data_IF_150289520542
#
_entry.id   IF_150289520542
#
_cell.length_a   1.000
_cell.length_b   1.000
_cell.length_c   1.000
_cell.angle_alpha   90.00
_cell.angle_beta   90.00
_cell.angle_gamma   90.00
#
_symmetry.space_group_name_H-M   'P 1'
#
loop_
_entity.id
_entity.type
_entity.pdbx_description
1 polymer ?
#
# COMPACT_ATOMS: atom_id res chain seq x y z
N UNK A 1 -47.33 17.43 38.93
CA UNK A 1 -46.46 18.15 38.26
C UNK A 1 -46.07 17.83 37.14
N UNK A 2 -46.57 18.66 36.18
CA UNK A 2 -46.17 18.24 34.64
C UNK A 2 -44.67 18.13 34.66
N UNK A 3 -44.56 16.60 33.62
CA UNK A 3 -43.11 16.71 32.88
C UNK A 3 -43.48 17.40 32.03
N UNK A 4 -42.27 18.55 31.64
CA UNK A 4 -42.34 19.30 30.61
C UNK A 4 -41.59 18.38 29.67
N UNK A 5 -42.07 18.54 28.08
CA UNK A 5 -41.81 17.36 27.26
C UNK A 5 -40.28 18.29 26.88
N UNK A 6 -39.35 18.00 26.05
CA UNK A 6 -38.26 17.92 25.56
C UNK A 6 -38.58 17.72 24.09
N UNK A 7 -39.12 19.20 23.54
CA UNK A 7 -38.99 19.43 21.71
C UNK A 7 -37.28 19.35 21.69
N UNK A 8 -37.34 18.40 20.88
CA UNK A 8 -36.03 18.26 20.03
C UNK A 8 -36.16 19.18 18.94
N UNK A 9 -36.18 20.00 18.32
CA UNK A 9 -36.00 20.62 16.99
C UNK A 9 -35.10 20.37 16.30
N UNK A 10 -35.40 19.89 15.24
CA UNK A 10 -34.71 19.13 14.54
C UNK A 10 -34.04 20.29 13.50
N UNK A 11 -33.05 20.79 13.61
CA UNK A 11 -32.19 21.53 12.78
C UNK A 11 -32.62 20.77 11.48
N UNK A 12 -33.13 21.64 10.67
CA UNK A 12 -33.19 21.60 8.97
C UNK A 12 -31.94 22.36 8.69
N UNK A 13 -30.78 21.47 8.08
CA UNK A 13 -29.31 21.67 7.06
C UNK A 13 -30.47 21.79 5.65
N UNK A 14 -29.93 23.37 5.36
CA UNK A 14 -30.42 23.93 3.57
C UNK A 14 -29.78 22.49 2.93
N UNK A 15 -30.65 21.86 1.84
CA UNK A 15 -29.46 20.88 1.16
C UNK A 15 -29.34 21.74 0.02
N UNK A 16 -27.65 21.07 0.41
CA UNK A 16 -26.63 21.67 -0.78
C UNK A 16 -26.99 21.62 -2.19
N UNK A 17 -27.51 22.11 -2.94
CA UNK A 17 -27.77 21.45 -4.63
C UNK A 17 -26.61 21.06 -5.18
N UNK A 18 -26.50 19.51 -5.42
CA UNK A 18 -26.19 18.65 -5.90
C UNK A 18 -25.10 19.13 -7.12
N UNK A 19 -25.66 19.89 -7.78
CA UNK A 19 -25.32 20.90 -9.07
C UNK A 19 -24.32 21.65 -8.78
N UNK A 20 -23.91 22.29 -7.21
CA UNK A 20 -23.03 22.86 -7.11
C UNK A 20 -22.08 22.76 -6.47
N UNK A 21 -21.85 20.87 -6.24
CA UNK A 21 -21.00 19.70 -6.19
C UNK A 21 -20.24 19.54 -7.27
N UNK A 22 -20.87 19.68 -8.32
CA UNK A 22 -20.24 19.37 -9.49
C UNK A 22 -18.78 19.87 -10.21
N UNK A 23 -17.65 19.56 -9.22
CA UNK A 23 -16.61 20.05 -9.87
C UNK A 23 -16.42 19.29 -11.23
N UNK A 24 -16.34 20.14 -12.16
CA UNK A 24 -16.21 19.61 -13.53
C UNK A 24 -14.60 19.56 -13.80
N UNK A 25 -14.02 17.94 -13.32
CA UNK A 25 -13.15 16.99 -13.18
C UNK A 25 -12.61 16.94 -14.41
N UNK A 26 -12.32 18.27 -15.16
CA UNK A 26 -11.43 17.76 -16.31
C UNK A 26 -10.44 16.45 -16.63
N UNK A 27 -10.80 15.61 -17.43
CA UNK A 27 -10.16 14.09 -17.42
C UNK A 27 -8.74 14.26 -17.08
N UNK A 28 -8.32 14.46 -15.54
CA UNK A 28 -7.14 13.98 -15.39
C UNK A 28 -7.05 12.32 -15.21
N UNK A 29 -8.09 11.85 -15.24
CA UNK A 29 -8.56 10.09 -15.34
C UNK A 29 -7.42 9.48 -16.16
N UNK A 30 -7.03 10.36 -17.85
CA UNK A 30 -5.41 8.95 -18.53
C UNK A 30 -4.26 8.84 -17.81
N UNK A 31 -3.73 10.21 -17.50
CA UNK A 31 -2.72 10.22 -17.10
C UNK A 31 -2.76 9.74 -15.26
N UNK A 32 -3.93 9.80 -14.84
CA UNK A 32 -3.96 8.74 -13.54
C UNK A 32 -3.86 7.60 -13.83
N UNK A 33 -4.72 7.13 -14.84
CA UNK A 33 -4.27 5.45 -15.40
C UNK A 33 -3.29 4.99 -15.07
N UNK A 34 -2.75 5.96 -16.78
CA UNK A 34 -1.18 5.36 -16.61
C UNK A 34 0.11 5.32 -15.48
N UNK A 35 -0.58 6.64 -14.57
CA UNK A 35 0.86 6.04 -13.27
C UNK A 35 0.36 5.06 -12.33
N UNK A 36 -0.88 4.70 -12.21
CA UNK A 36 -1.62 3.82 -11.64
C UNK A 36 -0.95 1.90 -12.65
N UNK A 37 -0.73 1.72 -13.30
CA UNK A 37 -0.14 1.00 -13.92
C UNK A 37 1.16 0.98 -13.85
N UNK A 38 2.24 1.93 -14.06
CA UNK A 38 3.49 2.32 -13.69
C UNK A 38 3.66 1.84 -12.44
N UNK A 39 2.93 2.61 -11.36
CA UNK A 39 3.08 2.31 -10.18
C UNK A 39 2.99 0.71 -9.76
N UNK A 40 1.93 -0.45 -10.29
CA UNK A 40 1.87 -1.87 -9.85
C UNK A 40 2.91 -2.06 -10.50
N UNK A 41 3.43 -1.81 -11.77
CA UNK A 41 4.68 -2.36 -12.65
C UNK A 41 5.73 -2.19 -11.39
N UNK A 42 6.06 -1.35 -11.32
CA UNK A 42 7.73 -0.76 -10.22
C UNK A 42 7.49 -1.53 -9.02
N UNK A 43 6.29 -1.93 -8.47
CA UNK A 43 5.94 -2.60 -6.63
C UNK A 43 6.74 -4.15 -7.42
N UNK A 44 6.08 -4.84 -8.48
CA UNK A 44 6.17 -6.36 -9.19
C UNK A 44 7.79 -6.47 -9.39
N UNK A 45 7.96 -5.34 -10.02
CA UNK A 45 9.59 -5.72 -10.08
C UNK A 45 10.45 -5.44 -9.10
N UNK A 46 10.02 -4.70 -8.12
CA UNK A 46 11.06 -4.78 -6.47
C UNK A 46 10.83 -5.94 -5.83
N UNK A 47 9.14 -6.55 -6.18
CA UNK A 47 8.71 -7.80 -5.74
C UNK A 47 9.78 -9.13 -6.50
N UNK A 48 10.14 -9.41 -7.28
CA UNK A 48 10.84 -10.11 -7.80
C UNK A 48 12.36 -9.92 -7.75
N UNK A 49 12.97 -8.56 -7.96
CA UNK A 49 14.16 -8.35 -7.21
C UNK A 49 14.41 -8.62 -5.70
N UNK A 50 13.70 -8.43 -5.15
CA UNK A 50 13.41 -8.70 -3.78
C UNK A 50 13.55 -10.45 -3.32
N UNK A 51 13.14 -11.44 -3.92
CA UNK A 51 12.59 -12.43 -3.91
C UNK A 51 14.43 -13.29 -4.46
N UNK A 52 14.81 -12.56 -5.67
CA UNK A 52 16.08 -12.53 -6.01
C UNK A 52 17.60 -12.35 -4.92
N UNK A 53 17.24 -11.27 -4.52
CA UNK A 53 18.09 -10.98 -3.98
C UNK A 53 18.58 -12.06 -2.04
N UNK A 54 16.95 -12.41 -1.96
CA UNK A 54 16.89 -13.39 -0.95
C UNK A 54 17.76 -14.70 -0.88
N UNK A 55 17.58 -14.90 -2.19
CA UNK A 55 18.01 -16.29 -2.97
C UNK A 55 19.58 -16.24 -2.49
N UNK A 56 20.10 -15.36 -2.97
CA UNK A 56 21.88 -14.78 -2.98
C UNK A 56 22.14 -14.54 -1.89
N UNK A 57 21.60 -14.03 -0.92
CA UNK A 57 21.76 -13.77 0.22
C UNK A 57 21.48 -15.46 1.55
N UNK A 58 20.65 -16.12 0.93
CA UNK A 58 20.90 -17.75 1.28
C UNK A 58 21.81 -18.28 0.95
N UNK A 59 22.07 -18.46 -0.41
CA UNK A 59 23.32 -19.23 -0.76
C UNK A 59 24.27 -18.57 -0.73
N UNK A 60 24.75 -17.07 -0.30
CA UNK A 60 26.38 -16.85 0.43
C UNK A 60 26.33 -17.39 1.62
N UNK A 61 25.07 -16.94 2.53
CA UNK A 61 24.86 -17.30 4.08
C UNK A 61 25.63 -19.12 4.02
N UNK A 62 25.20 -19.49 2.94
CA UNK A 62 25.45 -21.57 3.21
C UNK A 62 27.27 -20.97 2.87
N UNK A 63 27.88 -20.77 1.79
CA UNK A 63 29.23 -20.24 1.74
C UNK A 63 30.13 -19.82 2.04
N UNK A 64 29.37 -18.70 2.64
CA UNK A 64 30.41 -17.89 3.74
C UNK A 64 30.12 -16.95 4.91
N UNK A 65 29.61 -17.78 5.71
CA UNK A 65 28.62 -17.56 7.14
C UNK A 65 29.06 -16.08 8.04
N UNK A 66 30.89 -15.76 7.77
CA UNK A 66 31.35 -14.86 8.31
C UNK A 66 31.41 -13.80 7.86
N UNK A 67 30.72 -13.55 6.06
CA UNK A 67 30.61 -12.67 5.60
C UNK A 67 30.39 -11.24 5.87
N UNK A 68 31.35 -10.06 6.37
CA UNK A 68 30.69 -8.75 7.02
C UNK A 68 29.74 -8.04 5.97
N UNK A 69 29.44 -8.27 4.70
CA UNK A 69 29.12 -7.50 3.52
C UNK A 69 27.52 -8.14 3.70
N UNK A 70 27.31 -9.53 3.89
CA UNK A 70 26.16 -10.30 3.93
C UNK A 70 25.32 -10.09 4.97
N UNK A 71 25.96 -9.43 6.06
CA UNK A 71 25.16 -8.86 7.08
C UNK A 71 24.35 -7.72 6.62
N UNK A 72 25.01 -6.52 5.53
CA UNK A 72 24.58 -5.56 5.35
C UNK A 72 23.46 -5.95 4.43
N UNK A 73 23.47 -6.99 3.47
CA UNK A 73 22.52 -7.63 2.81
C UNK A 73 21.16 -8.16 3.18
N UNK A 74 21.57 -9.00 4.60
CA UNK A 74 19.98 -9.17 5.04
C UNK A 74 19.34 -7.78 5.61
N UNK A 75 19.95 -6.78 6.00
CA UNK A 75 19.64 -5.80 6.76
C UNK A 75 18.81 -4.79 5.69
N UNK A 76 19.31 -4.98 4.26
CA UNK A 76 18.49 -4.43 3.66
C UNK A 76 17.49 -5.36 2.65
N UNK A 77 17.45 -6.49 2.61
CA UNK A 77 16.75 -7.63 2.24
C UNK A 77 15.38 -7.63 3.16
N UNK A 78 15.69 -7.85 4.48
CA UNK A 78 14.71 -7.25 5.56
C UNK A 78 13.82 -5.66 5.47
N UNK A 79 14.79 -4.80 5.14
CA UNK A 79 13.97 -3.33 4.87
C UNK A 79 13.06 -3.29 3.68
N UNK A 80 13.46 -3.52 2.53
CA UNK A 80 12.78 -4.16 1.32
C UNK A 80 11.40 -4.59 1.35
N UNK A 81 11.27 -5.65 2.68
CA UNK A 81 10.10 -6.49 2.51
C UNK A 81 9.36 -5.73 3.57
N UNK A 82 9.78 -5.32 4.31
CA UNK A 82 9.27 -4.26 5.37
C UNK A 82 8.03 -3.34 4.33
N UNK A 83 9.08 -2.70 3.69
CA UNK A 83 8.59 -1.39 2.84
C UNK A 83 7.41 -1.91 1.65
N UNK A 84 7.75 -3.54 1.13
CA UNK A 84 7.03 -4.33 0.43
C UNK A 84 5.45 -4.82 0.72
N UNK A 85 5.51 -4.73 2.53
CA UNK A 85 4.51 -5.06 3.25
C UNK A 85 3.15 -3.68 3.29
N UNK A 86 4.43 -2.77 4.00
CA UNK A 86 3.44 -1.33 3.75
C UNK A 86 2.46 -0.66 2.59
N UNK A 87 3.36 -1.10 1.43
CA UNK A 87 2.81 -0.61 0.01
C UNK A 87 1.79 -1.70 -0.11
N UNK A 88 1.84 -2.96 0.47
CA UNK A 88 0.28 -3.89 -0.04
C UNK A 88 -0.54 -3.63 0.59
N UNK A 89 -0.65 -2.98 1.86
CA UNK A 89 -1.50 -2.50 2.38
C UNK A 89 -2.30 -1.52 2.34
N UNK A 90 -1.28 -0.45 1.92
CA UNK A 90 -1.93 0.94 1.16
C UNK A 90 -2.25 0.89 -0.24
N UNK A 91 -2.10 -0.53 -1.04
CA UNK A 91 -2.63 -0.29 -2.33
C UNK A 91 -3.29 -2.01 -2.90
N UNK A 92 -4.78 -2.06 -2.10
CA UNK A 92 -5.26 -3.25 -2.12
C UNK A 92 -5.50 -4.39 -3.84
N UNK A 93 -4.91 -2.97 -4.96
CA UNK A 93 -4.58 -3.61 -6.01
C UNK A 93 -3.47 -4.48 -6.46
N UNK A 94 -2.79 -5.17 -5.33
CA UNK A 94 -1.74 -5.42 -5.42
C UNK A 94 -1.44 -7.21 -4.74
N UNK A 95 -3.07 -7.23 -3.78
CA UNK A 95 -3.21 -8.68 -3.75
C UNK A 95 -3.52 -9.91 -4.18
N UNK A 96 -3.46 -9.74 -5.95
CA UNK A 96 -3.61 -10.55 -6.48
C UNK A 96 -2.07 -11.62 -6.77
N UNK A 97 -0.61 -11.12 -6.35
CA UNK A 97 0.77 -11.13 -6.57
C UNK A 97 1.14 -12.46 -5.70
N UNK A 98 0.55 -13.29 -5.25
CA UNK A 98 0.79 -14.61 -4.44
C UNK A 98 1.72 -13.97 -3.56
N UNK A 99 0.94 -13.56 -1.79
CA UNK A 99 2.17 -13.77 -0.78
C UNK A 99 2.32 -15.32 -0.59
N UNK A 100 3.24 -16.07 -0.83
CA UNK A 100 3.48 -16.80 0.04
C UNK A 100 4.96 -16.46 0.97
N UNK A 101 4.55 -15.23 1.32
CA UNK A 101 5.71 -15.34 2.70
C UNK A 101 5.76 -16.31 3.56
N UNK A 102 6.39 -17.79 3.51
CA UNK A 102 6.61 -18.42 4.34
C UNK A 102 7.42 -17.83 5.39
N UNK A 103 7.12 -17.89 6.65
CA UNK A 103 7.44 -17.19 7.78
C UNK A 103 9.01 -17.89 8.20
N UNK A 104 9.88 -17.29 8.12
CA UNK A 104 10.91 -17.89 9.35
C UNK A 104 10.87 -18.67 10.26
#
# INVERSE_FOLDING_TARGET
SEGKAVLTEAVSLNPIDPTLLQVDVAPLVPKLRKNKTAHTDYIRHTQEEAATLREIVKSERLLSPLNTSLAYACKYTRRIQELLMILQETCPSITDLGTKLVPE
#
